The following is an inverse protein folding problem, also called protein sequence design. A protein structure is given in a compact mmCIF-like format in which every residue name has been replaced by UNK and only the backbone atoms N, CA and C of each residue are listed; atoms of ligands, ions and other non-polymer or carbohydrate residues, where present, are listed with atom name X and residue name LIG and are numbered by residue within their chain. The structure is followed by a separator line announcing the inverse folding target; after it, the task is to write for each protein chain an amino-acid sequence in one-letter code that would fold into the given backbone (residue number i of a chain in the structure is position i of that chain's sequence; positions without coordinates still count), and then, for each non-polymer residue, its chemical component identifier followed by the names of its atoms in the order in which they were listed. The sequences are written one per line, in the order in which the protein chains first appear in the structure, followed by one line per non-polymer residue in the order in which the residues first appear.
data_IF_841746532074
#
_entry.id   IF_841746532074
#
_cell.length_a   1.000
_cell.length_b   1.000
_cell.length_c   1.000
_cell.angle_alpha   90.00
_cell.angle_beta   90.00
_cell.angle_gamma   90.00
#
_symmetry.space_group_name_H-M   'P 1'
#
loop_
_entity.id
_entity.type
_entity.pdbx_description
1 polymer ?
#
# COMPACT_ATOMS: atom_id res chain seq x y z
N UNK A 1 0.79 -19.51 -10.52
CA UNK A 1 0.69 -18.69 -9.80
C UNK A 1 -0.30 -17.76 -10.98
N UNK A 2 -1.31 -17.86 -10.51
CA UNK A 2 -2.68 -17.07 -11.48
C UNK A 2 -2.10 -15.70 -11.80
N UNK A 3 -1.96 -15.47 -13.12
CA UNK A 3 -1.64 -13.75 -12.75
C UNK A 3 -2.85 -13.06 -12.84
N UNK A 4 -3.84 -13.72 -12.99
CA UNK A 4 -5.24 -12.80 -13.25
C UNK A 4 -5.58 -12.76 -11.65
N UNK A 5 -5.29 -14.02 -10.88
CA UNK A 5 -5.56 -13.23 -8.83
C UNK A 5 -4.72 -12.20 -8.79
N UNK A 6 -3.45 -11.88 -9.25
CA UNK A 6 -2.71 -11.19 -8.88
C UNK A 6 -2.91 -9.61 -9.11
N UNK A 7 -3.15 -9.53 -10.69
CA UNK A 7 -4.69 -8.68 -10.61
C UNK A 7 -5.54 -8.00 -10.24
N UNK A 8 -6.29 -9.08 -10.12
CA UNK A 8 -7.84 -9.10 -9.39
C UNK A 8 -7.55 -8.50 -7.95
N UNK A 9 -6.39 -8.50 -7.30
CA UNK A 9 -6.40 -7.79 -5.52
C UNK A 9 -5.23 -6.64 -5.39
N UNK A 10 -4.78 -6.18 -6.62
CA UNK A 10 -3.85 -5.01 -6.58
C UNK A 10 -4.35 -3.62 -6.79
N UNK A 11 -4.45 -2.79 -5.36
CA UNK A 11 -4.70 -1.65 -4.90
C UNK A 11 -4.04 -0.62 -5.98
N UNK A 12 -4.26 0.11 -6.96
CA UNK A 12 -3.65 1.00 -7.29
C UNK A 12 -3.24 2.49 -6.83
N UNK A 13 -4.45 2.52 -5.51
CA UNK A 13 -4.30 3.94 -4.95
C UNK A 13 -3.09 4.18 -4.06
N UNK A 14 -2.67 2.59 -3.47
CA UNK A 14 -2.21 2.59 -2.07
C UNK A 14 -0.58 2.38 -2.88
N UNK A 15 -0.48 1.71 -4.18
CA UNK A 15 0.99 1.15 -4.39
C UNK A 15 0.83 2.71 -5.37
N UNK A 16 0.31 3.51 -5.86
CA UNK A 16 0.65 4.77 -6.15
C UNK A 16 1.48 6.04 -4.68
N UNK A 17 -0.05 5.93 -3.93
CA UNK A 17 1.12 6.43 -2.77
C UNK A 17 2.39 6.37 -1.78
N UNK A 18 2.27 4.54 -1.30
CA UNK A 18 3.43 4.18 -1.13
C UNK A 18 4.90 4.24 -1.87
N UNK A 19 4.36 4.12 -3.60
CA UNK A 19 5.54 4.46 -4.63
C UNK A 19 5.89 5.94 -4.44
N UNK A 20 5.56 6.82 -4.43
CA UNK A 20 5.04 8.26 -4.22
C UNK A 20 6.46 8.67 -3.10
N UNK A 21 5.65 8.04 -2.00
CA UNK A 21 5.95 8.33 -0.43
C UNK A 21 7.78 7.72 -0.19
N UNK A 22 8.15 6.85 -1.03
CA UNK A 22 9.23 6.24 -1.03
C UNK A 22 10.12 7.34 -2.13
N UNK A 23 9.88 7.65 -3.78
CA UNK A 23 10.46 7.80 -3.94
C UNK A 23 10.75 9.71 -3.10
N UNK A 24 9.74 10.61 -2.80
CA UNK A 24 9.90 11.46 -1.79
C UNK A 24 11.24 11.18 -0.98
N UNK A 25 10.79 10.62 0.12
CA UNK A 25 11.93 9.76 1.51
C UNK A 25 13.48 10.06 0.58
N UNK A 26 13.54 9.52 -0.19
CA UNK A 26 14.72 9.42 -1.09
C UNK A 26 15.34 10.75 -1.24
N UNK A 27 14.89 11.17 -2.08
CA UNK A 27 15.08 12.75 -2.74
C UNK A 27 15.12 13.32 -1.45
N UNK A 28 14.25 13.56 -0.31
CA UNK A 28 14.31 14.16 0.83
C UNK A 28 15.55 14.00 1.76
N UNK A 29 15.75 12.51 1.80
CA UNK A 29 17.14 12.42 2.59
C UNK A 29 18.28 12.77 1.68
N UNK A 30 18.48 12.38 0.71
CA UNK A 30 19.29 13.22 -0.11
C UNK A 30 19.65 14.86 -0.15
N UNK A 31 18.55 15.03 -0.08
CA UNK A 31 18.70 16.62 -0.19
C UNK A 31 19.36 17.32 1.13
N UNK A 32 18.93 16.39 2.12
CA UNK A 32 19.13 17.04 3.34
C UNK A 32 20.87 16.58 3.86
N UNK A 33 21.16 15.83 2.99
CA UNK A 33 22.80 15.39 3.30
C UNK A 33 23.62 16.10 2.08
N UNK A 34 22.94 16.73 1.47
CA UNK A 34 23.96 17.94 0.59
C UNK A 34 24.37 16.89 -0.72
N UNK A 35 23.87 16.32 -0.49
CA UNK A 35 24.13 15.00 -2.19
C UNK A 35 23.23 15.75 -3.07
N UNK A 36 22.32 16.26 -3.45
CA UNK A 36 21.76 17.24 -4.45
C UNK A 36 21.54 18.29 -3.92
N UNK A 37 21.85 19.69 -5.16
CA UNK A 37 21.92 20.66 -5.04
C UNK A 37 19.89 21.87 -5.41
N UNK A 38 19.24 20.28 -5.35
CA UNK A 38 18.00 21.16 -6.01
C UNK A 38 16.91 21.27 -4.99
N UNK A 39 16.71 22.46 -5.92
CA UNK A 39 14.71 23.21 -5.09
C UNK A 39 14.15 22.05 -3.95
N UNK A 40 13.50 22.94 -2.90
CA UNK A 40 12.93 21.69 -2.49
C UNK A 40 11.55 21.94 -3.11
N UNK A 41 10.72 22.36 -3.88
CA UNK A 41 9.82 22.13 -5.02
C UNK A 41 10.47 21.10 -5.99
N UNK A 42 11.17 20.65 -6.19
CA UNK A 42 11.40 19.84 -7.15
C UNK A 42 11.68 18.21 -6.09
N UNK A 43 12.14 18.42 -5.05
CA UNK A 43 12.21 17.32 -4.31
C UNK A 43 10.35 16.83 -3.68
N UNK A 44 9.60 17.67 -3.81
CA UNK A 44 8.66 17.48 -3.31
C UNK A 44 7.47 16.91 -4.88
N UNK A 45 8.12 16.76 -5.67
CA UNK A 45 7.17 16.14 -7.58
C UNK A 45 6.57 15.48 -6.98
N UNK A 46 7.19 13.99 -6.08
CA UNK A 46 6.61 12.51 -6.12
C UNK A 46 4.90 12.84 -5.31
N UNK A 47 5.05 14.32 -4.27
CA UNK A 47 4.13 13.93 -3.66
C UNK A 47 3.13 15.10 -4.62
N UNK A 48 3.69 16.52 -4.74
CA UNK A 48 2.28 16.49 -5.92
C UNK A 48 1.75 15.83 -7.33
N UNK A 49 2.68 15.40 -7.72
CA UNK A 49 2.23 13.97 -8.78
C UNK A 49 0.64 13.27 -7.79
N UNK A 50 0.75 12.65 -6.72
CA UNK A 50 0.18 11.71 -5.86
C UNK A 50 -0.96 12.85 -5.52
N UNK A 51 -0.95 13.76 -5.15
CA UNK A 51 -2.20 15.05 -5.15
C UNK A 51 -3.03 15.35 -6.18
N UNK A 52 -1.74 15.41 -7.53
CA UNK A 52 -2.60 15.97 -8.32
C UNK A 52 -3.45 14.58 -9.30
N UNK A 53 -2.75 13.47 -9.11
CA UNK A 53 -3.97 12.02 -9.38
C UNK A 53 -5.08 12.13 -8.26
N UNK A 54 -5.12 12.36 -6.88
CA UNK A 54 -6.51 12.66 -6.03
C UNK A 54 -7.27 13.54 -6.83
N UNK A 55 -6.74 14.90 -7.08
CA UNK A 55 -7.61 15.60 -7.41
C UNK A 55 -8.03 15.64 -8.25
N UNK A 56 -7.42 14.86 -10.19
CA UNK A 56 -8.17 14.19 -11.53
C UNK A 56 -9.02 13.53 -10.82
N UNK A 57 -8.83 12.53 -10.30
CA UNK A 57 -9.77 11.27 -9.77
C UNK A 57 -10.62 11.59 -9.62
N UNK A 58 -11.03 12.78 -8.43
CA UNK A 58 -12.41 13.47 -7.98
C UNK A 58 -12.70 14.24 -9.05
N UNK A 59 -12.40 14.87 -9.45
CA UNK A 59 -12.63 15.59 -10.63
C UNK A 59 -13.32 14.79 -11.76
N UNK A 60 -13.14 13.82 -12.34
CA UNK A 60 -13.47 12.86 -13.03
C UNK A 60 -14.61 12.18 -12.32
N UNK A 61 -14.32 11.75 -11.06
CA UNK A 61 -15.51 11.30 -10.05
C UNK A 61 -17.37 12.26 -10.25
N UNK A 62 -16.28 13.49 -9.89
CA UNK A 62 -17.37 14.27 -9.36
C UNK A 62 -18.14 14.58 -11.48
N UNK A 63 -17.68 14.83 -12.42
CA UNK A 63 -18.62 14.72 -13.55
C UNK A 63 -19.31 13.21 -14.02
N UNK A 64 -18.65 12.19 -13.52
CA UNK A 64 -19.39 10.66 -13.56
C UNK A 64 -20.46 11.28 -12.99
N UNK A 65 -20.43 11.69 -11.63
CA UNK A 65 -21.68 11.30 -10.35
C UNK A 65 -22.55 12.86 -11.25
N UNK A 66 -22.66 13.50 -12.24
CA UNK A 66 -23.28 14.87 -12.42
C UNK A 66 -23.95 13.77 -13.28
N UNK A 67 -23.64 13.27 -14.39
CA UNK A 67 -23.96 12.67 -15.50
C UNK A 67 -25.03 11.65 -15.98
N UNK A 68 -24.84 10.56 -14.20
CA UNK A 68 -25.48 9.29 -14.18
C UNK A 68 -26.31 9.79 -12.83
N UNK A 69 -27.46 10.54 -13.01
CA UNK A 69 -28.48 10.99 -11.58
C UNK A 69 -29.11 9.44 -10.67
N UNK A 70 -29.46 8.75 -11.93
CA UNK A 70 -30.14 7.43 -11.76
C UNK A 70 -29.01 6.71 -10.45
N UNK A 71 -27.89 6.60 -10.42
CA UNK A 71 -26.92 5.74 -9.45
C UNK A 71 -27.39 6.73 -7.80
N UNK A 72 -28.21 7.73 -7.79
CA UNK A 72 -28.30 8.55 -6.48
C UNK A 72 -29.33 7.34 -5.49
N UNK A 73 -30.24 6.77 -6.50
CA UNK A 73 -31.55 6.15 -5.88
C UNK A 73 -30.71 4.51 -5.16
N UNK A 74 -29.61 4.05 -5.28
CA UNK A 74 -28.39 3.42 -4.48
C UNK A 74 -27.87 4.11 -3.58
N UNK A 75 -28.43 3.63 -2.48
CA UNK A 75 -27.80 4.61 -0.90
C UNK A 75 -26.75 4.32 -0.69
N UNK A 76 -25.74 3.41 -1.06
CA UNK A 76 -24.31 3.03 -0.90
C UNK A 76 -24.10 3.72 -1.97
N UNK A 77 -24.15 4.49 -3.22
CA UNK A 77 -23.28 4.90 -3.84
C UNK A 77 -23.24 6.56 -3.44
N UNK A 78 -23.86 6.80 -2.75
CA UNK A 78 -24.21 8.13 -1.65
C UNK A 78 -23.26 8.31 -1.14
N UNK A 79 -23.36 7.02 -0.26
CA UNK A 79 -21.72 7.09 1.24
C UNK A 79 -20.88 7.56 -0.03
N UNK A 80 -20.48 6.22 -0.89
CA UNK A 80 -19.20 6.27 -1.31
C UNK A 80 -18.91 7.77 -2.14
N UNK A 81 -20.09 8.28 -2.82
CA UNK A 81 -19.67 9.86 -2.88
C UNK A 81 -19.28 10.92 -2.06
N UNK A 82 -19.89 10.57 -0.64
CA UNK A 82 -19.85 11.22 0.28
C UNK A 82 -18.28 11.22 0.74
N UNK A 83 -18.04 9.81 0.84
CA UNK A 83 -16.57 9.57 1.65
C UNK A 83 -15.52 10.03 0.18
N UNK A 84 -15.77 9.90 -0.84
CA UNK A 84 -14.54 10.59 -1.93
C UNK A 84 -14.56 12.48 -2.11
N UNK A 85 -15.49 12.82 -1.70
CA UNK A 85 -15.44 14.19 -1.20
C UNK A 85 -14.59 14.66 0.14
N UNK A 86 -15.04 13.91 1.14
CA UNK A 86 -14.42 14.18 2.27
C UNK A 86 -13.44 13.97 1.67
N UNK A 87 -12.58 12.62 1.14
CA UNK A 87 -11.10 12.81 1.27
C UNK A 87 -10.46 13.49 0.48
N UNK A 88 -10.79 13.93 -0.65
CA UNK A 88 -10.64 15.08 -1.38
C UNK A 88 -10.39 16.09 -0.71
N UNK A 89 -11.45 16.53 0.00
CA UNK A 89 -11.06 18.04 1.13
C UNK A 89 -9.84 17.61 1.72
N UNK A 90 -9.85 16.72 2.61
CA UNK A 90 -8.36 16.41 3.31
C UNK A 90 -7.42 16.53 2.78
N UNK A 91 -7.13 15.79 1.51
CA UNK A 91 -6.25 15.98 0.54
C UNK A 91 -5.82 17.38 0.18
N UNK A 92 -6.16 18.42 0.14
CA UNK A 92 -6.61 19.58 -0.18
C UNK A 92 -5.97 20.50 0.94
N UNK A 93 -6.48 20.56 1.91
CA UNK A 93 -5.63 20.70 3.44
C UNK A 93 -4.52 19.85 3.35
N UNK A 94 -3.78 18.60 3.22
CA UNK A 94 -3.15 18.29 3.04
C UNK A 94 -1.74 18.83 2.30
N UNK A 95 -2.06 18.93 0.99
CA UNK A 95 -1.40 19.75 0.45
C UNK A 95 -1.39 21.24 0.46
N UNK A 96 -2.56 21.96 1.17
CA UNK A 96 -1.72 22.85 1.92
C UNK A 96 -0.57 22.84 2.65
N UNK A 97 -0.89 22.02 3.51
CA UNK A 97 0.57 22.10 4.43
C UNK A 97 1.69 21.68 3.66
N UNK A 98 1.97 20.73 3.17
CA UNK A 98 2.76 20.31 2.16
C UNK A 98 3.28 21.56 1.22
N UNK A 99 2.84 22.85 0.86
CA UNK A 99 3.14 23.68 -0.07
C UNK A 99 3.91 24.38 0.81
N UNK A 100 2.99 25.01 2.44
CA UNK A 100 3.80 25.80 3.10
C UNK A 100 5.25 25.16 4.07
N UNK A 101 5.49 23.92 4.03
CA UNK A 101 6.51 23.09 4.61
C UNK A 101 7.49 23.33 3.60
N UNK A 102 7.39 23.06 2.11
CA UNK A 102 7.81 23.64 0.87
C UNK A 102 8.49 24.41 0.86
N UNK A 103 7.75 25.92 1.05
CA UNK A 103 8.20 27.31 1.36
C UNK A 103 8.65 27.62 2.25
N UNK A 104 8.46 26.75 3.41
CA UNK A 104 9.49 27.17 4.81
C UNK A 104 10.90 27.09 4.64
N UNK A 105 10.79 25.41 3.91
CA UNK A 105 12.31 24.88 3.47
C UNK A 105 12.95 25.53 2.76
N UNK A 106 12.69 26.47 1.78
CA UNK A 106 13.14 27.38 0.35
C UNK A 106 13.56 28.26 1.37
N UNK A 107 12.47 28.80 1.96
CA UNK A 107 12.91 30.50 2.42
C UNK A 107 12.78 30.92 3.65
N UNK A 108 12.37 30.07 4.60
CA UNK A 108 12.80 30.34 5.90
C UNK A 108 12.38 30.96 6.65
N UNK A 109 10.83 32.41 5.94
CA UNK A 109 10.24 33.01 6.11
C UNK A 109 9.35 33.32 7.51
N UNK A 110 8.60 32.03 7.58
CA UNK A 110 7.71 31.43 8.26
C UNK A 110 7.62 31.09 9.68
N UNK A 111 7.29 30.93 10.12
CA UNK A 111 6.94 30.37 11.98
C UNK A 111 6.43 28.67 11.64
N UNK A 112 7.05 27.59 11.92
CA UNK A 112 6.99 26.02 12.27
C UNK A 112 5.21 26.12 12.70
N UNK A 113 4.74 26.87 13.54
CA UNK A 113 3.76 26.94 14.07
C UNK A 113 2.59 27.09 13.23
N UNK A 114 2.66 28.05 12.07
CA UNK A 114 1.97 28.78 10.99
C UNK A 114 1.55 27.02 10.01
N UNK A 115 2.95 26.47 10.01
CA UNK A 115 2.87 25.83 8.41
C UNK A 115 2.31 24.32 9.23
N UNK A 116 2.49 24.39 10.26
CA UNK A 116 1.12 23.23 11.34
C UNK A 116 0.09 23.01 11.36
N UNK A 117 -0.37 24.39 11.15
CA UNK A 117 -1.81 24.93 11.32
C UNK A 117 -2.85 24.15 10.68
N UNK A 118 -2.75 24.10 9.17
CA UNK A 118 -3.63 22.56 8.30
C UNK A 118 -3.90 21.35 9.19
N UNK A 119 -2.21 20.96 9.10
CA UNK A 119 -2.52 19.55 9.94
C UNK A 119 -2.83 19.03 11.10
N UNK A 120 -3.06 20.49 11.82
CA UNK A 120 -3.67 20.28 13.22
C UNK A 120 -4.89 20.36 13.29
N UNK A 121 -5.45 21.06 12.24
CA UNK A 121 -6.63 21.34 12.08
C UNK A 121 -7.21 19.76 10.96
N UNK A 122 -6.64 19.05 10.21
CA UNK A 122 -6.79 18.07 9.90
C UNK A 122 -6.85 16.67 11.21
N UNK A 123 -6.15 17.03 11.97
CA UNK A 123 -6.13 15.61 13.14
C UNK A 123 -7.54 16.45 13.87
N UNK A 124 -8.25 17.40 14.02
CA UNK A 124 -9.11 17.76 14.87
C UNK A 124 -10.50 17.79 13.73
N UNK A 125 -10.17 17.56 12.46
CA UNK A 125 -11.73 17.21 11.73
C UNK A 125 -11.34 15.89 11.58
N UNK A 126 -10.35 14.91 11.82
CA UNK A 126 -10.60 13.52 11.66
C UNK A 126 -11.28 12.53 12.69
N UNK A 127 -11.20 13.09 14.36
CA UNK A 127 -11.63 12.99 15.18
C UNK A 127 -13.08 12.35 14.62
N UNK A 128 -13.66 13.56 14.08
CA UNK A 128 -15.11 13.49 13.37
C UNK A 128 -16.16 12.53 12.83
N UNK A 129 -14.58 12.61 11.18
CA UNK A 129 -14.45 11.57 10.66
C UNK A 129 -14.59 10.06 10.78
N UNK A 130 -13.68 9.62 11.66
CA UNK A 130 -13.61 8.25 12.33
C UNK A 130 -14.58 7.88 13.19
N UNK A 131 -15.00 8.49 13.69
CA UNK A 131 -16.84 8.60 14.37
C UNK A 131 -17.84 8.11 13.13
N UNK A 132 -17.66 8.93 11.81
CA UNK A 132 -18.71 9.41 11.15
C UNK A 132 -18.31 7.41 10.00
N UNK A 133 -17.25 7.41 9.88
CA UNK A 133 -16.36 6.31 9.16
C UNK A 133 -16.42 4.73 9.72
N UNK A 134 -16.13 4.75 10.94
CA UNK A 134 -17.14 3.76 12.07
C UNK A 134 -18.71 3.44 11.65
N UNK A 135 -19.18 3.77 11.87
CA UNK A 135 -20.27 4.52 11.20
C UNK A 135 -21.06 3.27 10.34
N UNK A 136 -20.40 3.84 8.89
CA UNK A 136 -20.85 3.24 8.29
C UNK A 136 -19.57 2.04 7.63
N UNK A 137 -18.75 1.71 8.31
CA UNK A 137 -18.28 0.35 8.35
C UNK A 137 -16.98 0.73 7.08
N UNK A 138 -16.57 1.80 7.19
CA UNK A 138 -15.23 2.69 6.36
C UNK A 138 -14.27 2.04 6.83
N UNK A 139 -12.86 2.05 5.89
CA UNK A 139 -12.01 1.86 6.33
C UNK A 139 -11.36 3.68 6.93
N UNK A 140 -10.98 3.72 7.61
CA UNK A 140 -10.24 5.39 7.87
C UNK A 140 -8.84 5.40 8.93
N UNK A 141 -7.46 4.41 8.06
CA UNK A 141 -6.52 4.50 8.66
C UNK A 141 -5.89 5.61 8.75
N UNK A 142 -5.82 6.53 7.83
CA UNK A 142 -5.17 8.15 7.55
C UNK A 142 -6.06 8.78 8.92
N UNK A 143 -7.04 8.93 8.55
CA UNK A 143 -7.87 9.55 9.16
C UNK A 143 -7.45 9.37 11.13
N UNK A 144 -7.35 8.04 11.32
CA UNK A 144 -7.52 7.44 12.87
C UNK A 144 -5.80 8.09 13.46
N UNK A 145 -4.70 7.50 12.06
CA UNK A 145 -3.44 7.62 12.57
C UNK A 145 -3.44 9.73 12.63
N UNK A 146 -4.06 10.46 11.62
CA UNK A 146 -4.09 11.78 11.98
C UNK A 146 -4.43 12.38 13.34
N UNK A 147 -5.52 11.51 14.04
CA UNK A 147 -6.70 11.71 15.16
C UNK A 147 -5.44 11.96 15.91
N UNK A 148 -4.91 10.46 16.25
CA UNK A 148 -4.23 10.00 17.21
C UNK A 148 -3.04 10.64 17.38
N UNK A 149 -2.15 11.80 16.43
CA UNK A 149 -1.17 11.63 16.36
C UNK A 149 -0.91 13.79 16.51
N UNK A 150 -2.66 14.22 16.93
CA UNK A 150 -2.58 15.63 17.04
C UNK A 150 -1.59 16.14 17.99
N UNK A 151 -1.34 15.49 18.86
CA UNK A 151 -0.87 16.19 19.85
C UNK A 151 1.31 16.12 19.03
N UNK A 152 1.45 15.13 18.13
CA UNK A 152 2.57 15.05 17.86
C UNK A 152 2.91 16.30 17.01
N UNK A 153 1.64 16.57 16.30
CA UNK A 153 2.58 17.64 15.22
C UNK A 153 2.61 19.07 16.07
N UNK A 154 1.89 19.43 16.92
CA UNK A 154 2.13 20.66 17.78
C UNK A 154 2.93 20.60 19.05
N UNK A 155 3.98 19.28 19.01
CA UNK A 155 4.97 19.37 19.82
C UNK A 155 6.28 19.47 18.67
N UNK A 156 6.21 18.77 17.45
CA UNK A 156 6.91 18.91 16.04
C UNK A 156 6.87 20.60 15.95
N UNK A 157 5.69 21.36 16.23
CA UNK A 157 5.76 22.88 15.56
C UNK A 157 6.40 23.39 16.79
N UNK A 158 6.31 23.01 17.81
CA UNK A 158 6.87 24.15 19.36
C UNK A 158 8.38 23.74 18.88
N UNK A 159 8.49 22.38 18.63
CA UNK A 159 9.85 22.06 18.65
C UNK A 159 11.11 22.41 18.12
N UNK A 160 10.27 22.94 16.45
CA UNK A 160 10.83 23.74 15.60
C UNK A 160 11.14 24.96 15.51
N UNK A 161 10.34 25.79 15.96
CA UNK A 161 10.36 27.05 16.60
C UNK A 161 11.09 27.14 17.96
N UNK A 162 11.79 26.49 18.44
CA UNK A 162 12.71 26.00 19.11
C UNK A 162 11.49 26.98 20.73
N UNK A 163 10.50 26.73 20.97
CA UNK A 163 10.14 27.67 21.86
C UNK A 163 9.95 26.43 23.00
N UNK A 164 10.02 25.14 22.84
CA UNK A 164 10.64 23.80 24.13
C UNK A 164 11.94 23.03 23.37
N UNK A 165 12.51 23.16 24.37
CA UNK A 165 14.23 22.30 24.64
C UNK A 165 14.52 20.72 24.57
N UNK A 166 13.06 20.50 24.82
CA UNK A 166 12.35 18.81 25.19
C UNK A 166 13.19 18.04 24.09
N UNK A 167 14.41 16.77 24.63
CA UNK A 167 15.20 16.23 23.32
C UNK A 167 13.68 15.29 21.99
N UNK A 168 14.44 15.20 21.74
CA UNK A 168 13.65 14.87 20.33
C UNK A 168 12.51 13.44 20.17
N UNK A 169 13.50 12.40 21.27
CA UNK A 169 12.51 11.76 22.17
C UNK A 169 11.34 11.69 22.65
N UNK A 170 11.36 12.80 23.28
CA UNK A 170 10.49 12.87 23.63
C UNK A 170 9.13 13.62 23.31
N UNK A 171 9.27 14.70 22.05
CA UNK A 171 8.46 15.32 20.88
C UNK A 171 7.92 13.73 20.44
N UNK A 172 8.65 13.07 20.04
CA UNK A 172 7.90 11.85 19.58
C UNK A 172 7.40 10.76 20.85
N UNK A 173 7.00 11.14 21.44
CA UNK A 173 5.88 10.38 22.45
C UNK A 173 4.83 9.55 22.12
N UNK A 174 4.25 10.49 21.19
CA UNK A 174 2.55 10.16 20.88
C UNK A 174 2.90 8.85 19.81
N UNK A 175 3.92 9.02 18.71
CA UNK A 175 4.67 8.18 17.95
C UNK A 175 4.78 6.46 18.00
N UNK A 176 5.82 6.71 19.61
CA UNK A 176 6.50 5.78 20.34
C UNK A 176 4.98 4.96 20.76
N UNK A 177 3.69 6.01 21.74
CA UNK A 177 2.63 4.74 21.54
C UNK A 177 1.96 3.94 20.60
N UNK A 178 1.94 4.78 19.59
CA UNK A 178 1.24 4.40 18.26
C UNK A 178 2.13 2.85 17.96
N UNK A 179 3.52 2.95 17.90
CA UNK A 179 4.44 2.23 17.70
C UNK A 179 4.66 1.04 18.80
N UNK A 180 4.55 1.25 19.88
CA UNK A 180 4.03 0.28 20.33
C UNK A 180 3.12 -0.75 20.39
N UNK A 181 2.17 -0.03 20.36
CA UNK A 181 0.80 -1.14 20.06
C UNK A 181 1.23 -1.90 18.96
N UNK A 182 1.13 -0.99 17.73
CA UNK A 182 1.60 -1.92 16.65
C UNK A 182 2.68 -3.51 16.88
N UNK A 183 3.65 -2.96 17.71
CA UNK A 183 4.47 -3.92 18.03
C UNK A 183 3.38 -4.82 18.81
N UNK A 184 2.93 -4.77 19.64
CA UNK A 184 2.05 -6.01 20.47
C UNK A 184 0.90 -6.81 19.92
N UNK A 185 0.63 -5.92 18.66
CA UNK A 185 -0.11 -6.60 17.30
C UNK A 185 0.72 -7.43 16.73
N UNK A 186 1.93 -7.24 16.06
CA UNK A 186 2.98 -7.81 15.88
C UNK A 186 3.19 -9.30 16.02
N UNK A 187 3.45 -8.92 17.47
CA UNK A 187 4.06 -10.10 18.34
C UNK A 187 2.95 -11.10 18.47
N UNK A 188 1.32 -10.74 18.49
CA UNK A 188 -0.15 -11.27 18.11
C UNK A 188 0.05 -12.08 16.80
N UNK A 189 0.79 -11.37 16.03
CA UNK A 189 0.50 -12.02 14.79
C UNK A 189 1.44 -13.49 14.52
N UNK A 190 2.59 -13.35 15.28
CA UNK A 190 3.69 -14.38 15.14
C UNK A 190 3.13 -15.47 15.71
N UNK A 191 2.83 -14.91 17.25
CA UNK A 191 2.34 -16.03 17.93
C UNK A 191 0.91 -16.79 17.27
N UNK A 192 0.40 -16.25 16.81
CA UNK A 192 -1.06 -16.67 16.25
C UNK A 192 -0.19 -17.53 14.83
N UNK A 193 0.52 -16.95 13.57
CA UNK A 193 1.42 -17.68 12.72
C UNK A 193 1.97 -18.73 13.36
N UNK A 194 2.73 -19.32 14.34
CA UNK A 194 3.33 -19.67 15.71
C UNK A 194 2.55 -21.03 15.75
N UNK A 195 1.69 -20.86 16.41
CA UNK A 195 0.37 -21.73 16.57
C UNK A 195 -0.53 -22.61 15.75
N UNK A 196 -1.24 -22.22 14.43
CA UNK A 196 -1.02 -22.51 13.20
C UNK A 196 -0.01 -23.65 12.23
N UNK A 197 0.76 -23.15 12.70
CA UNK A 197 1.69 -23.97 12.20
C UNK A 197 1.99 -24.95 12.23
N UNK A 198 1.52 -25.39 13.68
CA UNK A 198 2.39 -26.33 14.68
C UNK A 198 0.54 -27.22 14.49
N UNK A 199 -0.57 -26.70 14.25
CA UNK A 199 -1.66 -27.43 14.34
C UNK A 199 -2.25 -28.36 13.64
N UNK A 200 -1.95 -29.98 13.49
CA UNK A 200 -2.05 -30.37 12.16
C UNK A 200 -3.08 -30.61 11.15
N UNK A 201 -4.09 -30.14 11.83
CA UNK A 201 -5.98 -30.30 11.10
C UNK A 201 -6.11 -29.11 10.33
N UNK A 202 -5.34 -27.83 10.07
CA UNK A 202 -5.01 -26.69 9.54
C UNK A 202 -4.59 -26.84 8.69
N UNK A 203 -5.58 -26.06 6.70
CA UNK A 203 -5.24 -26.22 5.83
C UNK A 203 -4.01 -25.21 5.13
N UNK A 204 -3.07 -25.84 4.26
CA UNK A 204 -1.71 -25.47 4.06
C UNK A 204 -2.23 -24.10 3.55
N UNK A 205 -2.81 -23.48 3.07
CA UNK A 205 -3.12 -22.53 2.56
C UNK A 205 -3.26 -21.48 3.37
N UNK A 206 -3.98 -21.60 4.62
CA UNK A 206 -4.12 -20.47 5.76
C UNK A 206 -3.24 -20.43 6.55
N UNK A 207 -2.46 -21.73 6.95
CA UNK A 207 -1.21 -21.58 7.11
C UNK A 207 0.33 -20.57 7.00
N UNK A 208 0.18 -20.61 5.10
CA UNK A 208 1.07 -20.26 4.12
C UNK A 208 0.45 -18.33 5.08
N UNK A 209 -0.58 -18.47 4.12
CA UNK A 209 -0.96 -17.12 4.75
C UNK A 209 -0.68 -16.07 5.87
N UNK A 210 -1.34 -17.07 6.89
CA UNK A 210 -0.72 -16.38 8.40
C UNK A 210 0.80 -15.68 8.44
N UNK A 211 1.37 -16.83 7.96
CA UNK A 211 3.17 -16.65 8.05
C UNK A 211 3.79 -15.39 7.27
N UNK A 212 3.05 -15.21 6.07
CA UNK A 212 3.15 -14.46 5.18
C UNK A 212 3.00 -13.13 5.86
N UNK A 213 1.79 -13.58 6.15
CA UNK A 213 0.88 -12.01 7.00
C UNK A 213 1.55 -11.29 8.45
N UNK A 214 2.17 -12.29 8.82
CA UNK A 214 3.13 -12.06 10.28
C UNK A 214 4.82 -11.74 9.75
N UNK A 215 5.05 -12.20 8.68
CA UNK A 215 6.68 -11.11 8.25
C UNK A 215 5.96 -10.11 7.46
N UNK A 216 5.15 -9.78 6.93
CA UNK A 216 4.61 -8.37 5.97
C UNK A 216 4.65 -7.82 7.71
N UNK A 217 3.85 -8.25 8.29
CA UNK A 217 3.58 -6.95 9.48
C UNK A 217 5.23 -6.64 10.37
N UNK A 218 5.71 -7.99 10.59
CA UNK A 218 7.06 -7.52 11.06
C UNK A 218 8.24 -6.71 10.36
N UNK A 219 8.03 -7.12 8.58
CA UNK A 219 9.18 -6.03 7.70
C UNK A 219 7.97 -4.60 7.59
N UNK A 220 7.46 -4.43 8.23
CA UNK A 220 6.40 -2.87 8.29
C UNK A 220 6.71 -2.69 9.85
N UNK A 221 6.37 -2.94 10.77
CA UNK A 221 6.42 -2.38 11.75
C UNK A 221 8.25 -2.04 12.04
N UNK A 222 9.10 -3.46 12.75
CA UNK A 222 9.94 -2.97 12.98
C UNK A 222 11.07 -2.36 12.00
N UNK A 223 11.10 -2.40 10.91
CA UNK A 223 11.83 -0.64 10.48
C UNK A 223 11.41 0.21 10.99
N UNK A 224 10.15 0.69 10.66
CA UNK A 224 9.75 2.31 11.18
C UNK A 224 9.97 2.59 12.79
N UNK A 225 10.00 0.97 13.41
CA UNK A 225 10.50 1.59 15.18
C UNK A 225 12.35 1.95 14.89
N UNK A 226 12.95 1.18 13.76
CA UNK A 226 14.25 1.45 14.04
C UNK A 226 14.76 2.56 12.91
N UNK A 227 13.77 3.24 12.08
CA UNK A 227 13.82 4.30 11.50
C UNK A 227 13.66 5.45 12.90
N UNK A 228 12.92 5.34 13.64
CA UNK A 228 12.09 6.36 14.37
C UNK A 228 13.27 6.30 15.48
N UNK A 229 13.86 5.42 15.88
CA UNK A 229 15.06 5.33 17.22
C UNK A 229 16.46 6.24 15.93
N UNK A 230 16.61 6.12 15.10
CA UNK A 230 17.94 6.29 14.53
C UNK A 230 17.95 8.45 14.14
N UNK A 231 16.11 8.23 13.84
CA UNK A 231 16.02 9.80 13.88
C UNK A 231 16.27 10.65 14.84
N UNK A 232 15.48 10.11 15.99
CA UNK A 232 15.07 10.83 17.24
C UNK A 232 16.78 11.18 18.16
N UNK A 233 17.88 9.94 17.85
CA UNK A 233 19.06 10.01 18.25
C UNK A 233 20.67 11.18 17.19
N UNK A 234 19.64 10.90 15.74
CA UNK A 234 20.23 11.84 15.11
C UNK A 234 20.02 13.17 14.96
N UNK A 235 18.87 13.37 15.66
CA UNK A 235 17.90 15.07 15.50
C UNK A 235 18.38 15.64 17.42
N UNK A 236 19.13 14.65 18.36
CA UNK A 236 19.18 15.09 19.30
C UNK A 236 20.99 15.35 19.60
N UNK A 237 21.55 14.91 18.20
CA UNK A 237 22.75 15.23 17.96
C UNK A 237 24.14 14.02 18.59
N UNK A 238 23.32 12.52 19.26
CA UNK A 238 23.59 11.70 19.70
C UNK A 238 25.00 11.11 18.97
N UNK A 239 24.31 10.80 17.25
CA UNK A 239 24.87 9.91 16.41
C UNK A 239 25.29 10.61 15.37
N UNK A 240 26.32 10.57 14.79
CA UNK A 240 26.97 11.28 13.22
C UNK A 240 26.44 11.00 11.78
N UNK A 241 25.25 10.38 11.82
CA UNK A 241 25.10 9.41 10.97
C UNK A 241 24.42 10.34 9.87
N UNK A 242 24.37 9.81 8.54
CA UNK A 242 24.05 10.87 7.26
C UNK A 242 22.50 10.36 7.17
N UNK A 243 21.42 11.20 6.90
CA UNK A 243 19.88 10.79 6.81
C UNK A 243 19.80 9.71 5.83
N UNK A 244 20.38 9.58 4.91
CA UNK A 244 20.66 8.70 3.97
C UNK A 244 20.67 7.67 4.80
N UNK A 245 21.25 6.91 5.48
CA UNK A 245 21.94 5.91 6.33
C UNK A 245 20.08 6.09 7.77
N UNK A 246 20.24 7.25 7.55
CA UNK A 246 19.11 6.75 8.43
C UNK A 246 17.29 6.60 8.34
N UNK A 247 17.66 6.55 6.53
CA UNK A 247 16.22 6.40 6.41
C UNK A 247 16.26 4.80 5.63
N UNK A 248 17.21 4.29 5.86
CA UNK A 248 17.11 2.73 5.26
C UNK A 248 16.34 1.84 5.64
N UNK A 249 15.93 1.60 6.74
CA UNK A 249 15.39 0.94 7.56
C UNK A 249 13.61 1.45 7.06
N UNK A 250 13.46 2.49 6.64
CA UNK A 250 11.98 3.11 6.53
C UNK A 250 11.49 2.72 5.35
N UNK A 251 12.53 2.94 4.18
CA UNK A 251 12.83 2.01 3.05
C UNK A 251 11.65 0.61 3.02
N UNK A 252 12.81 -0.53 3.73
CA UNK A 252 12.05 -1.52 3.76
C UNK A 252 10.86 -1.43 3.65
N UNK A 253 10.23 -0.80 4.79
CA UNK A 253 8.70 -0.70 5.31
C UNK A 253 8.02 -0.20 3.51
N UNK A 254 8.39 0.74 2.92
CA UNK A 254 7.98 1.13 2.16
C UNK A 254 7.91 0.23 1.10
N UNK A 255 8.88 -0.32 0.59
CA UNK A 255 8.89 -1.42 -0.09
C UNK A 255 7.70 -3.07 0.43
N UNK A 256 7.82 -3.01 1.28
CA UNK A 256 6.49 -4.19 2.12
C UNK A 256 5.08 -3.59 1.70
N UNK A 257 5.06 -2.27 2.20
CA UNK A 257 3.71 -1.59 1.47
C UNK A 257 3.64 -1.66 0.28
N UNK A 258 4.37 -1.64 -0.55
CA UNK A 258 4.29 -1.44 -2.38
C UNK A 258 4.16 -3.07 -2.60
N UNK A 259 4.98 -3.90 -1.69
CA UNK A 259 3.98 -5.69 -2.41
C UNK A 259 2.74 -5.85 -1.73
N UNK A 260 2.51 -5.09 -0.52
CA UNK A 260 1.31 -5.23 0.23
C UNK A 260 -0.08 -4.77 -0.68
N UNK A 261 0.09 -4.02 -1.62
CA UNK A 261 -0.76 -3.19 -2.63
C UNK A 261 -1.36 -4.59 -3.62
N UNK A 262 -0.19 -5.12 -3.83
CA UNK A 262 -0.75 -6.17 -4.96
C UNK A 262 -1.63 -7.21 -4.06
N UNK A 263 -1.88 -7.48 -2.66
CA UNK A 263 -3.07 -8.53 -2.05
C UNK A 263 -3.94 -7.83 -1.31
N UNK A 264 -3.98 -6.69 -1.42
CA UNK A 264 -5.03 -5.74 -1.12
C UNK A 264 -6.46 -6.00 -1.49
N UNK A 265 -7.21 -7.07 -1.16
CA UNK A 265 -8.52 -7.19 -1.15
C UNK A 265 -9.51 -5.62 -1.18
N UNK A 266 -10.21 -5.26 -2.34
CA UNK A 266 -10.71 -3.94 -2.23
C UNK A 266 -10.37 -3.18 -2.64
N UNK A 267 -10.21 -2.90 -3.85
CA UNK A 267 -9.92 -1.55 -4.82
C UNK A 267 -10.84 -0.51 -4.52
N UNK A 268 -10.27 0.95 -4.12
CA UNK A 268 -10.91 2.17 -4.54
C UNK A 268 -12.22 2.03 -5.28
N UNK A 269 -13.21 1.63 -5.24
CA UNK A 269 -14.37 1.79 -6.17
C UNK A 269 -14.98 2.58 -7.12
N UNK A 270 -14.37 4.33 -6.46
CA UNK A 270 -14.36 5.36 -6.73
C UNK A 270 -12.70 5.86 -7.50
N UNK A 271 -11.86 5.26 -7.42
CA UNK A 271 -10.82 5.61 -8.53
C UNK A 271 -11.25 6.10 -10.01
N UNK A 272 -11.04 7.50 -10.23
CA UNK A 272 -11.64 7.63 -11.20
C UNK A 272 -12.74 7.69 -12.04
N UNK A 273 -13.87 7.24 -10.69
CA UNK A 273 -15.51 6.98 -11.08
C UNK A 273 -15.17 5.73 -11.71
N UNK A 274 -14.35 5.08 -11.80
CA UNK A 274 -14.60 3.56 -12.59
C UNK A 274 -15.23 2.79 -11.55
N UNK A 275 -16.29 2.39 -11.99
CA UNK A 275 -17.05 1.52 -11.37
C UNK A 275 -16.69 -0.01 -11.68
N UNK A 276 -15.91 -0.49 -11.82
CA UNK A 276 -14.94 -1.64 -12.33
C UNK A 276 -14.09 -1.77 -11.52
N UNK A 277 -13.11 -2.83 -11.23
CA UNK A 277 -12.59 -2.86 -10.49
C UNK A 277 -10.97 -2.91 -11.64
N UNK A 278 -10.21 -1.44 -11.17
CA UNK A 278 -9.14 -1.02 -12.22
C UNK A 278 -8.69 -1.74 -13.23
N UNK A 279 -8.07 -3.09 -12.63
CA UNK A 279 -7.60 -4.19 -13.26
C UNK A 279 -8.49 -4.73 -14.63
N UNK A 280 -9.19 -5.08 -14.18
CA UNK A 280 -10.31 -5.38 -15.63
C UNK A 280 -11.01 -4.19 -16.18
N UNK A 281 -10.43 -3.12 -15.93
CA UNK A 281 -10.53 -1.89 -16.62
C UNK A 281 -9.46 -1.39 -17.66
N UNK A 282 -8.03 -1.70 -17.04
CA UNK A 282 -6.88 -1.59 -17.95
C UNK A 282 -6.70 -2.76 -18.54
N UNK A 283 -7.15 -3.85 -18.37
CA UNK A 283 -7.02 -5.17 -19.20
C UNK A 283 -8.48 -5.08 -20.51
N UNK A 284 -9.53 -4.64 -20.41
CA UNK A 284 -10.40 -3.82 -21.20
C UNK A 284 -9.08 -3.00 -22.33
N UNK A 285 -8.94 -1.99 -21.96
CA UNK A 285 -8.09 -0.78 -22.41
C UNK A 285 -6.93 -1.38 -23.24
N UNK A 286 -6.20 -2.82 -22.67
CA UNK A 286 -4.92 -2.89 -23.23
C UNK A 286 -5.36 -4.66 -23.55
N UNK A 287 -5.54 -4.79 -24.75
CA UNK A 287 -5.77 -5.74 -25.70
C UNK A 287 -4.53 -7.23 -25.35
N UNK A 288 -3.50 -6.59 -25.35
CA UNK A 288 -2.33 -7.34 -25.49
C UNK A 288 -2.08 -7.82 -24.15
N UNK A 289 -2.25 -7.07 -22.90
CA UNK A 289 -2.14 -7.54 -21.56
C UNK A 289 -3.41 -8.71 -21.16
N UNK A 290 -4.37 -8.54 -22.10
CA UNK A 290 -5.77 -9.11 -21.60
C UNK A 290 -5.37 -10.87 -22.22
N UNK A 291 -4.85 -10.81 -23.51
CA UNK A 291 -4.08 -11.86 -24.14
C UNK A 291 -2.85 -12.62 -22.66
N UNK A 292 -2.48 -12.11 -22.83
CA UNK A 292 -1.31 -12.58 -21.57
C UNK A 292 -1.70 -12.93 -19.92
N UNK A 293 -3.07 -12.26 -19.56
CA UNK A 293 -3.65 -12.48 -18.20
C UNK A 293 -4.74 -13.70 -18.45
N UNK A 294 -4.80 -14.29 -20.29
CA UNK A 294 -5.96 -15.28 -20.34
C UNK A 294 -5.11 -16.43 -20.53
N UNK A 295 -3.51 -16.49 -20.34
CA UNK A 295 -2.76 -17.86 -20.25
C UNK A 295 -2.90 -17.98 -19.01
N UNK A 296 -3.82 -18.86 -18.56
CA UNK A 296 -3.82 -19.62 -17.26
C UNK A 296 -2.72 -21.08 -17.45
N UNK A 297 -1.47 -21.04 -16.83
CA UNK A 297 -0.99 -22.28 -16.90
C UNK A 297 -1.20 -23.56 -15.87
N UNK A 298 -2.74 -24.25 -15.97
CA UNK A 298 -2.68 -25.59 -15.03
C UNK A 298 -1.33 -26.66 -15.70
N UNK A 299 -0.81 -26.82 -14.46
CA UNK A 299 -0.07 -28.19 -14.08
C UNK A 299 -0.37 -29.16 -14.29
N UNK A 300 -0.59 -29.89 -15.33
CA UNK A 300 -1.20 -31.37 -15.33
C UNK A 300 -0.98 -31.81 -14.41
N UNK A 301 -2.32 -32.37 -13.75
CA UNK A 301 -2.39 -33.32 -12.86
C UNK A 301 -2.67 -34.37 -13.57
N UNK A 302 -1.62 -35.51 -12.88
CA UNK A 302 -1.57 -37.07 -13.57
C UNK A 302 -3.04 -37.64 -13.59
N UNK A 303 -3.90 -37.12 -13.64
CA UNK A 303 -5.44 -37.55 -14.01
C UNK A 303 -5.50 -37.56 -15.12
N UNK A 304 -4.95 -36.98 -15.99
CA UNK A 304 -5.71 -36.83 -17.73
C UNK A 304 -4.50 -38.01 -18.21
N UNK A 305 -5.01 -39.08 -17.71
CA UNK A 305 -5.09 -40.74 -18.62
C UNK A 305 -5.74 -40.74 -19.27
N UNK A 306 -5.98 -40.83 -20.91
CA UNK A 306 -7.54 -41.48 -21.54
C UNK A 306 -7.74 -43.25 -20.61
N UNK A 307 -8.94 -43.50 -20.33
CA UNK A 307 -8.77 -44.66 -20.54
C UNK A 307 -8.47 -45.91 -20.33
N UNK A 308 -7.72 -46.81 -20.05
CA UNK A 308 -6.87 -47.80 -20.28
C UNK A 308 -7.84 -48.99 -20.74
N UNK A 309 -8.33 -49.28 -22.07
CA UNK A 309 -9.08 -50.88 -22.25
C UNK A 309 -8.29 -51.45 -21.88
N UNK A 310 -8.21 -52.30 -21.44
CA UNK A 310 -8.03 -53.69 -20.96
C UNK A 310 -8.70 -54.81 -21.96
N UNK A 311 -8.15 -55.79 -22.55
CA UNK A 311 -7.55 -57.05 -21.89
C UNK A 311 -6.57 -57.92 -22.33
N UNK A 312 -6.33 -58.71 -20.86
CA UNK A 312 -5.99 -59.96 -20.83
C UNK A 312 -4.15 -60.40 -22.08
N UNK A 313 -3.56 -60.70 -21.20
CA UNK A 313 -2.97 -62.27 -21.45
C UNK A 313 -1.29 -61.91 -21.90
N UNK A 314 -0.34 -62.28 -21.22
CA UNK A 314 0.97 -62.98 -21.45
C UNK A 314 2.30 -62.27 -22.76
N UNK A 315 3.32 -62.81 -21.38
CA UNK A 315 4.59 -63.20 -21.88
C UNK A 315 5.51 -61.81 -22.19
N UNK A 316 6.39 -61.92 -21.13
CA UNK A 316 7.77 -62.21 -21.24
C UNK A 316 9.10 -61.29 -22.33
N UNK A 317 10.21 -60.56 -21.56
CA UNK A 317 11.07 -60.40 -22.26
C UNK A 317 11.82 -58.70 -22.74
N UNK A 318 12.48 -58.45 -21.37
CA UNK A 318 13.85 -57.97 -21.54
C UNK A 318 13.93 -56.92 -22.81
N UNK A 319 14.12 -55.24 -22.00
CA UNK A 319 15.45 -54.13 -22.51
C UNK A 319 15.98 -53.81 -24.09
N UNK A 320 15.94 -52.30 -23.45
CA UNK A 320 16.37 -51.62 -24.66
C UNK A 320 15.86 -50.66 -25.70
N UNK A 321 15.48 -49.43 -25.27
CA UNK A 321 16.05 -48.35 -26.52
C UNK A 321 14.57 -47.02 -26.27
N UNK A 322 15.61 -45.98 -25.11
CA UNK A 322 16.74 -44.80 -25.85
C UNK A 322 15.69 -43.55 -26.14
N UNK A 323 15.50 -43.02 -25.37
CA UNK A 323 15.52 -41.76 -25.45
C UNK A 323 14.87 -40.92 -27.17
N UNK A 324 13.86 -40.46 -27.00
CA UNK A 324 13.55 -39.32 -27.96
C UNK A 324 11.68 -39.10 -27.52
N UNK A 325 12.03 -38.29 -26.00
CA UNK A 325 10.70 -37.14 -25.81
C UNK A 325 10.60 -36.37 -25.40
N UNK A 326 12.04 -36.31 -25.30
CA UNK A 326 12.54 -34.58 -24.69
C UNK A 326 12.34 -33.57 -25.57
N UNK A 327 12.09 -33.31 -26.31
CA UNK A 327 12.18 -32.19 -27.29
C UNK A 327 11.17 -31.68 -28.51
N UNK A 328 9.90 -32.58 -27.64
CA UNK A 328 8.58 -31.38 -28.29
C UNK A 328 8.31 -30.29 -27.65
N UNK A 329 8.42 -29.25 -28.37
CA UNK A 329 8.08 -27.55 -28.05
C UNK A 329 6.69 -28.24 -27.33
N UNK A 330 6.23 -27.38 -26.43
CA UNK A 330 5.12 -26.76 -26.03
C UNK A 330 4.56 -26.25 -26.52
N UNK A 331 3.61 -26.83 -26.73
CA UNK A 331 2.07 -26.10 -27.67
C UNK A 331 0.78 -25.68 -26.60
N UNK A 332 0.39 -24.24 -27.12
CA UNK A 332 -0.83 -23.98 -25.69
C UNK A 332 -1.57 -24.33 -26.41
N UNK A 333 -2.49 -24.94 -25.71
CA UNK A 333 -3.95 -26.02 -26.12
C UNK A 333 -4.74 -24.64 -26.26
N UNK A 334 -5.34 -24.53 -27.66
CA UNK A 334 -6.48 -23.53 -27.59
C UNK A 334 -7.99 -24.20 -28.01
N UNK A 335 -8.08 -24.56 -26.69
CA UNK A 335 -9.64 -24.97 -26.72
C UNK A 335 -10.67 -23.72 -26.72
N UNK A 336 -10.81 -23.30 -28.09
CA UNK A 336 -12.22 -22.66 -28.71
C UNK A 336 -13.41 -23.97 -27.95
N UNK A 337 -14.02 -23.33 -26.97
CA UNK A 337 -15.22 -24.11 -26.62
C UNK A 337 -16.50 -23.16 -27.70
N UNK A 338 -17.33 -24.21 -28.59
CA UNK A 338 -18.59 -23.32 -29.27
C UNK A 338 -19.66 -23.52 -28.32
N UNK A 339 -20.31 -22.91 -28.32
CA UNK A 339 -21.72 -22.63 -27.74
C UNK A 339 -22.38 -23.67 -28.03
N UNK A 340 -23.32 -24.65 -27.36
CA UNK A 340 -24.40 -25.29 -27.63
C UNK A 340 -25.48 -24.90 -27.03
#
# INVERSE_FOLDING_TARGET
MNLHTLFQDFNPSKFLVHCCLMIFTILFALRLDGFIEWSYWTVFTPIWFWKSMVILGATVGSYVWWKHPHARLEGDAYIHYKAMLITLALHLILLMFELLVCDKLESERHLWMLVFIPLIFISAVSIVVCIWAAKHDRLFDFELFCAVNILQFIFLALKLDGIITWSWEVVFAPLWALLSLSLVAVLYAIVFAAVLLRTPQINARQRRTSLYSALAYTSLVVPVLVFQVLLANKLDGDISLNYTTVVMPLLISHVTLIFMSFEAKGGNIWWFGVRKDFCHFLLGLCPLLQEYGNISYQPRSEQDQPPSDQPMVSEKNEKYVKKVDLMKPVVPIISIDMPD
#
